data_IF_149960029859
#
_entry.id   IF_149960029859
#
_cell.length_a   1.000
_cell.length_b   1.000
_cell.length_c   1.000
_cell.angle_alpha   90.00
_cell.angle_beta   90.00
_cell.angle_gamma   90.00
#
_symmetry.space_group_name_H-M   'P 1'
#
loop_
_entity.id
_entity.type
_entity.pdbx_description
1 polymer ?
#
# COMPACT_ATOMS: atom_id res chain seq x y z
N UNK A 1 -2.12 4.79 10.63
CA UNK A 1 -3.61 4.26 9.52
C UNK A 1 -3.60 2.38 10.78
N UNK A 2 -2.35 1.73 10.07
CA UNK A 2 -2.32 0.27 10.98
C UNK A 2 -2.94 0.50 12.37
N UNK A 3 -2.82 1.57 13.40
CA UNK A 3 -3.48 1.34 14.67
C UNK A 3 -4.95 1.71 14.52
N UNK A 4 -5.67 1.92 13.88
CA UNK A 4 -6.87 2.18 13.46
C UNK A 4 -7.21 0.88 12.94
N UNK A 5 -6.51 0.37 12.00
CA UNK A 5 -6.93 -1.22 10.95
C UNK A 5 -7.07 -2.24 12.17
N UNK A 6 -6.18 -2.25 13.17
CA UNK A 6 -6.24 -3.05 14.31
C UNK A 6 -7.40 -3.19 14.71
N UNK A 7 -7.54 -1.93 15.33
CA UNK A 7 -8.53 -1.89 16.31
C UNK A 7 -10.19 -2.10 15.53
N UNK A 8 -10.29 -1.71 14.45
CA UNK A 8 -11.56 -2.45 13.77
C UNK A 8 -11.03 -3.83 13.36
N UNK A 9 -9.99 -4.36 13.14
CA UNK A 9 -10.11 -6.02 13.30
C UNK A 9 -10.24 -6.34 14.49
N UNK A 10 -10.08 -5.93 15.93
CA UNK A 10 -10.33 -6.90 17.18
C UNK A 10 -12.08 -6.35 17.30
N UNK A 11 -12.62 -5.58 16.49
CA UNK A 11 -13.88 -5.47 16.78
C UNK A 11 -15.43 -5.95 15.79
N UNK A 12 -14.48 -6.27 14.84
CA UNK A 12 -15.08 -6.62 13.36
C UNK A 12 -15.18 -7.80 13.24
N UNK A 13 -15.57 -8.47 12.58
CA UNK A 13 -15.48 -9.49 11.26
C UNK A 13 -14.58 -9.00 10.06
N UNK A 14 -13.77 -8.97 9.90
CA UNK A 14 -13.19 -7.96 8.36
C UNK A 14 -12.04 -8.95 8.30
N UNK A 15 -11.49 -8.81 7.38
CA UNK A 15 -10.28 -9.00 6.68
C UNK A 15 -9.18 -7.81 6.23
N UNK A 16 -8.28 -7.91 6.63
CA UNK A 16 -7.14 -6.57 6.34
C UNK A 16 -5.89 -7.05 5.72
N UNK A 17 -6.15 -6.06 4.46
CA UNK A 17 -5.03 -6.13 3.43
C UNK A 17 -3.78 -5.52 3.38
N UNK A 18 -2.60 -5.22 3.36
CA UNK A 18 -1.85 -4.49 3.06
C UNK A 18 -0.52 -4.53 1.64
N UNK A 19 -1.31 -3.54 1.04
CA UNK A 19 -0.99 -3.73 -0.34
C UNK A 19 0.70 -3.92 -0.60
N UNK A 20 1.33 -3.42 0.10
CA UNK A 20 2.85 -3.61 0.43
C UNK A 20 3.22 -4.85 0.94
N UNK A 21 2.28 -5.63 1.53
CA UNK A 21 2.63 -6.84 1.59
C UNK A 21 2.18 -7.89 0.74
N UNK A 22 1.38 -7.34 0.35
CA UNK A 22 0.71 -8.04 -1.32
C UNK A 22 1.80 -8.06 -2.45
N UNK A 23 2.17 -6.75 -2.78
CA UNK A 23 3.05 -6.37 -3.49
C UNK A 23 4.71 -7.30 -2.90
N UNK A 24 4.59 -8.02 -2.30
CA UNK A 24 5.67 -8.86 -2.03
C UNK A 24 5.44 -10.30 -2.37
N UNK A 25 4.12 -11.07 -1.98
CA UNK A 25 3.99 -12.03 -2.00
C UNK A 25 3.51 -12.34 -3.71
N UNK A 26 2.99 -11.14 -4.52
CA UNK A 26 3.37 -11.30 -5.93
C UNK A 26 4.42 -11.45 -6.88
N UNK A 27 5.55 -11.40 -6.34
CA UNK A 27 6.90 -11.92 -6.31
C UNK A 27 7.40 -12.79 -5.76
N UNK A 28 7.01 -13.55 -5.33
CA UNK A 28 7.14 -15.11 -4.76
C UNK A 28 7.59 -15.88 -6.10
N UNK A 29 8.67 -16.82 -5.77
CA UNK A 29 8.82 -17.51 -6.78
C UNK A 29 8.05 -18.65 -7.05
N UNK A 30 7.48 -18.66 -8.07
CA UNK A 30 6.37 -19.59 -8.46
C UNK A 30 5.23 -18.45 -9.39
N UNK A 31 5.28 -17.56 -8.87
CA UNK A 31 3.71 -16.85 -9.21
C UNK A 31 3.97 -16.03 -10.43
N UNK A 32 2.96 -15.30 -11.10
CA UNK A 32 2.88 -14.57 -12.34
C UNK A 32 3.91 -13.50 -12.23
N UNK A 33 3.71 -12.58 -11.34
CA UNK A 33 4.31 -11.70 -11.30
C UNK A 33 6.01 -11.99 -11.06
N UNK A 34 6.12 -13.06 -10.26
CA UNK A 34 7.43 -13.23 -10.30
C UNK A 34 8.23 -13.39 -11.65
N UNK A 35 7.44 -14.35 -12.35
CA UNK A 35 7.55 -14.87 -13.87
C UNK A 35 8.17 -13.25 -14.78
N UNK A 36 7.18 -13.08 -14.61
CA UNK A 36 7.04 -11.31 -15.84
C UNK A 36 8.19 -10.75 -15.59
N UNK A 37 8.56 -10.24 -13.92
CA UNK A 37 9.52 -9.59 -13.59
C UNK A 37 10.97 -9.96 -13.71
N UNK A 38 11.33 -11.40 -13.92
CA UNK A 38 12.19 -12.00 -14.64
C UNK A 38 12.38 -12.22 -15.93
N UNK A 39 11.12 -12.13 -16.71
CA UNK A 39 11.39 -12.55 -18.27
C UNK A 39 11.80 -10.62 -18.70
N UNK A 40 11.25 -9.13 -17.61
CA UNK A 40 11.70 -8.57 -18.08
C UNK A 40 12.63 -7.90 -17.83
N UNK A 41 13.43 -8.58 -16.68
CA UNK A 41 14.73 -7.66 -16.17
C UNK A 41 15.63 -8.70 -16.23
N UNK A 42 15.70 -9.92 -16.83
CA UNK A 42 16.78 -11.08 -16.75
C UNK A 42 16.93 -11.48 -15.01
N UNK A 43 17.89 -13.27 -14.86
CA UNK A 43 18.29 -13.45 -14.14
C UNK A 43 19.06 -12.45 -12.76
N UNK A 44 19.70 -11.58 -13.70
CA UNK A 44 20.37 -10.43 -12.58
C UNK A 44 19.62 -9.58 -11.44
N UNK A 45 18.65 -10.13 -11.69
CA UNK A 45 17.50 -9.76 -10.31
C UNK A 45 17.46 -10.69 -9.23
N UNK A 46 17.72 -11.85 -9.15
CA UNK A 46 17.32 -13.09 -8.69
C UNK A 46 18.97 -13.56 -7.47
N UNK A 47 18.93 -13.60 -6.02
CA UNK A 47 19.53 -14.04 -5.31
C UNK A 47 20.04 -15.36 -5.51
N UNK A 48 20.53 -16.04 -4.80
CA UNK A 48 21.49 -17.58 -5.04
C UNK A 48 20.18 -18.51 -4.89
N UNK A 49 19.21 -17.96 -3.76
CA UNK A 49 18.35 -19.09 -3.56
C UNK A 49 16.87 -18.93 -4.43
N UNK A 50 17.31 -18.26 -5.75
CA UNK A 50 16.15 -18.17 -6.42
C UNK A 50 14.88 -17.05 -6.66
N UNK A 51 15.00 -16.19 -5.15
CA UNK A 51 14.14 -15.06 -4.75
C UNK A 51 14.24 -13.69 -5.29
N UNK A 52 13.83 -12.47 -5.47
CA UNK A 52 14.49 -11.64 -6.21
C UNK A 52 14.80 -11.04 -4.93
N UNK A 53 16.24 -10.24 -5.61
CA UNK A 53 17.19 -9.78 -4.79
C UNK A 53 16.39 -8.19 -5.15
N UNK A 54 16.11 -7.55 -4.11
CA UNK A 54 15.64 -6.01 -3.99
C UNK A 54 16.36 -4.97 -4.36
N UNK A 55 18.08 -5.12 -3.73
CA UNK A 55 18.75 -4.18 -4.12
C UNK A 55 19.28 -4.67 -5.54
N UNK A 56 19.42 -5.25 -6.36
CA UNK A 56 19.81 -5.83 -7.37
C UNK A 56 18.61 -5.52 -8.48
N UNK A 57 17.31 -5.28 -8.23
CA UNK A 57 16.41 -4.95 -8.83
C UNK A 57 16.59 -3.32 -8.41
N UNK A 58 16.11 -3.02 -7.32
CA UNK A 58 16.34 -0.99 -7.35
C UNK A 58 18.30 -0.87 -8.20
N UNK A 59 18.88 -1.52 -8.14
CA UNK A 59 19.94 -0.88 -8.72
C UNK A 59 19.53 -0.75 -9.99
N UNK A 60 19.26 -1.44 -11.14
CA UNK A 60 18.24 -1.38 -12.25
C UNK A 60 17.65 -0.70 -12.70
N UNK A 61 16.86 -0.71 -11.73
CA UNK A 61 15.57 0.64 -12.06
C UNK A 61 16.16 1.96 -12.04
N UNK A 62 17.29 1.99 -10.70
CA UNK A 62 17.69 3.31 -10.56
C UNK A 62 18.51 3.40 -12.37
N UNK A 63 19.40 2.43 -12.78
CA UNK A 63 20.34 2.87 -14.29
C UNK A 63 19.32 2.76 -15.22
N UNK A 64 18.04 2.58 -15.14
CA UNK A 64 17.17 2.35 -16.38
C UNK A 64 15.54 3.43 -15.96
N UNK A 65 15.01 4.56 -15.62
CA UNK A 65 14.06 4.27 -14.99
C UNK A 65 12.71 4.25 -15.75
N UNK A 66 13.08 3.89 -17.21
CA UNK A 66 11.94 3.54 -17.91
C UNK A 66 11.35 2.05 -17.31
N UNK A 67 11.98 1.21 -16.64
CA UNK A 67 11.95 0.47 -15.87
C UNK A 67 10.76 -0.01 -14.92
N UNK A 68 10.97 1.61 -14.17
CA UNK A 68 9.75 1.82 -13.06
C UNK A 68 8.60 1.18 -13.34
N UNK A 69 8.12 1.91 -14.78
CA UNK A 69 6.79 2.10 -15.03
C UNK A 69 6.53 0.67 -15.49
N UNK A 70 7.22 -0.21 -16.16
CA UNK A 70 6.97 -1.27 -16.74
C UNK A 70 6.75 -2.59 -15.78
N UNK A 71 7.83 -2.29 -14.83
CA UNK A 71 7.60 -3.15 -13.06
C UNK A 71 6.03 -2.78 -12.46
N UNK A 72 5.81 -1.61 -12.14
CA UNK A 72 4.52 -0.80 -11.89
C UNK A 72 3.23 -1.72 -13.27
N UNK A 73 3.05 -1.82 -13.91
CA UNK A 73 2.34 -2.45 -15.18
C UNK A 73 2.43 -3.94 -15.11
N UNK A 74 3.24 -4.75 -14.48
CA UNK A 74 2.77 -5.98 -13.93
C UNK A 74 2.48 -5.95 -12.08
N UNK A 75 2.83 -5.23 -11.46
CA UNK A 75 2.98 -5.43 -9.89
C UNK A 75 1.51 -4.85 -9.21
N UNK A 76 0.64 -3.96 -10.09
CA UNK A 76 -0.11 -3.22 -10.05
C UNK A 76 -1.71 -4.60 -10.23
N UNK A 77 -1.21 -4.97 -11.54
CA UNK A 77 -2.93 -5.81 -11.76
C UNK A 77 -2.58 -7.11 -11.28
N UNK A 78 -1.21 -7.70 -10.72
CA UNK A 78 -1.21 -8.99 -9.68
C UNK A 78 -1.44 -8.65 -8.64
N UNK A 79 -1.48 -7.56 -7.58
CA UNK A 79 -1.89 -7.13 -6.81
C UNK A 79 -3.47 -7.39 -6.77
N UNK A 80 -4.03 -6.45 -7.48
CA UNK A 80 -5.30 -5.99 -7.72
C UNK A 80 -6.20 -7.33 -7.70
N UNK A 81 -5.35 -8.31 -8.68
CA UNK A 81 -6.05 -9.47 -9.23
C UNK A 81 -5.83 -10.34 -7.78
N UNK A 82 -4.86 -10.03 -6.79
CA UNK A 82 -4.64 -11.27 -5.35
C UNK A 82 -5.40 -10.65 -4.60
N UNK A 83 -6.06 -9.23 -4.53
CA UNK A 83 -7.04 -8.69 -3.83
C UNK A 83 -8.37 -9.26 -4.32
N UNK A 84 -8.95 -9.13 -5.58
CA UNK A 84 -10.00 -9.61 -6.17
C UNK A 84 -10.48 -11.17 -5.94
N UNK A 85 -9.70 -12.52 -5.80
CA UNK A 85 -9.32 -13.24 -5.38
C UNK A 85 -9.75 -13.60 -3.61
N UNK A 86 -9.19 -12.78 -2.85
CA UNK A 86 -9.74 -13.18 -1.63
C UNK A 86 -10.60 -12.33 -1.61
N UNK A 87 -11.09 -11.28 -1.66
CA UNK A 87 -12.82 -10.60 -1.39
C UNK A 87 -13.69 -11.79 -2.54
N UNK A 88 -13.34 -12.45 -3.27
CA UNK A 88 -14.59 -13.69 -3.60
C UNK A 88 -14.50 -14.60 -2.51
N UNK A 89 -13.24 -15.17 -2.10
CA UNK A 89 -13.16 -16.46 -1.07
C UNK A 89 -13.79 -15.84 0.21
N UNK A 90 -13.61 -14.61 0.47
CA UNK A 90 -14.37 -14.11 1.84
C UNK A 90 -15.70 -13.89 1.59
N UNK A 91 -16.60 -13.99 0.08
CA UNK A 91 -18.24 -13.46 0.14
C UNK A 91 -18.74 -15.07 -0.40
N UNK A 92 -17.87 -16.09 -0.89
CA UNK A 92 -18.30 -17.22 -1.03
C UNK A 92 -18.31 -17.92 0.75
N UNK A 93 -17.27 -17.92 1.60
CA UNK A 93 -17.14 -18.20 2.81
C UNK A 93 -18.81 -17.29 3.53
N UNK A 94 -18.67 -16.28 3.59
CA UNK A 94 -19.78 -15.42 4.46
C UNK A 94 -19.79 -15.47 5.35
N UNK A 95 -18.50 -15.08 6.29
CA UNK A 95 -18.24 -14.76 7.91
C UNK A 95 -17.31 -13.75 7.87
N UNK A 96 -17.35 -12.79 6.91
CA UNK A 96 -16.45 -11.34 6.42
C UNK A 96 -17.37 -9.98 6.60
N UNK A 97 -17.69 -9.26 7.53
CA UNK A 97 -18.38 -8.03 6.97
C UNK A 97 -18.00 -6.95 6.50
N UNK A 98 -16.64 -7.19 6.82
CA UNK A 98 -15.88 -5.95 5.98
C UNK A 98 -14.41 -6.32 5.18
N UNK A 99 -14.05 -6.09 4.62
CA UNK A 99 -13.02 -6.08 3.68
C UNK A 99 -12.24 -4.98 3.40
N UNK A 100 -11.06 -4.30 4.05
CA UNK A 100 -10.19 -3.38 3.98
C UNK A 100 -8.87 -3.72 3.02
N UNK A 101 -8.47 -2.94 2.38
CA UNK A 101 -7.20 -2.45 1.84
C UNK A 101 -6.25 -1.27 2.23
N UNK A 102 -5.69 -1.67 2.84
CA UNK A 102 -4.84 -0.06 3.41
C UNK A 102 -3.27 -0.04 2.05
N UNK A 103 -3.40 1.01 1.22
CA UNK A 103 -2.16 0.92 0.49
C UNK A 103 -1.84 3.21 0.32
N UNK A 104 -0.23 2.92 0.38
CA UNK A 104 0.27 4.39 0.33
C UNK A 104 -0.37 5.00 -0.85
N UNK A 105 -0.91 4.60 -1.67
CA UNK A 105 -1.28 5.37 -3.43
C UNK A 105 -2.26 4.29 -4.02
N UNK A 106 -3.87 4.58 -3.06
CA UNK A 106 -5.10 3.97 -3.47
C UNK A 106 -5.56 4.97 -4.69
N UNK A 107 -5.43 6.18 -4.36
CA UNK A 107 -6.23 6.86 -5.33
C UNK A 107 -5.13 7.05 -6.46
N UNK A 108 -3.62 7.27 -7.13
CA UNK A 108 -3.39 7.30 -7.81
C UNK A 108 -3.55 5.89 -8.78
N UNK A 109 -3.39 4.79 -8.04
CA UNK A 109 -3.41 3.65 -8.46
C UNK A 109 -4.92 3.08 -8.53
N UNK A 110 -5.92 4.10 -8.73
CA UNK A 110 -7.40 3.62 -9.45
C UNK A 110 -8.22 2.63 -8.55
N UNK A 111 -7.95 2.85 -7.48
CA UNK A 111 -8.86 1.74 -6.72
C UNK A 111 -9.96 2.34 -6.19
N UNK A 112 -10.69 3.65 -6.12
CA UNK A 112 -11.66 4.61 -6.30
C UNK A 112 -12.61 3.22 -7.06
N UNK A 113 -12.37 2.58 -8.23
CA UNK A 113 -13.32 2.13 -8.88
C UNK A 113 -13.55 0.88 -8.52
N UNK A 114 -12.57 0.08 -7.44
CA UNK A 114 -12.97 -1.41 -7.55
C UNK A 114 -13.48 -1.67 -5.63
N UNK A 115 -13.46 -0.32 -5.06
CA UNK A 115 -13.68 -0.51 -3.73
C UNK A 115 -15.26 0.61 -3.58
N UNK A 116 -16.22 -0.51 -2.67
CA UNK A 116 -17.27 0.48 -1.97
C UNK A 116 -16.80 2.18 -1.87
N UNK A 117 -16.04 1.86 -0.38
CA UNK A 117 -15.58 3.50 -0.17
C UNK A 117 -14.29 3.62 0.33
N UNK A 118 -14.09 4.67 0.09
CA UNK A 118 -12.51 4.96 0.17
C UNK A 118 -12.83 5.75 1.36
N UNK A 119 -11.69 5.74 2.73
CA UNK A 119 -11.81 6.38 3.93
C UNK A 119 -10.71 6.90 3.73
N UNK A 120 -10.05 8.59 4.65
CA UNK A 120 -9.06 9.10 4.57
C UNK A 120 -8.28 9.07 5.92
N UNK A 121 -7.81 8.82 5.87
CA UNK A 121 -6.98 8.99 7.80
C UNK A 121 -6.08 9.81 7.85
N UNK A 122 -7.05 11.04 8.14
CA UNK A 122 -6.43 12.77 8.34
C UNK A 122 -5.29 12.37 9.38
N UNK A 123 -4.43 13.52 9.33
CA UNK A 123 -3.69 13.63 10.40
C UNK A 123 -2.84 15.67 9.98
N UNK A 124 -3.33 16.26 10.89
CA UNK A 124 -2.48 17.49 10.66
C UNK A 124 -1.24 17.59 10.35
N UNK A 125 -0.57 18.53 9.77
CA UNK A 125 0.57 18.18 8.99
C UNK A 125 1.87 18.59 9.93
N UNK A 126 1.58 19.45 11.34
CA UNK A 126 2.52 19.49 12.25
C UNK A 126 2.65 18.27 13.05
N UNK A 127 1.58 17.44 13.20
CA UNK A 127 1.69 15.82 13.90
C UNK A 127 2.12 14.92 12.81
N UNK A 128 1.82 14.91 12.04
CA UNK A 128 2.63 14.11 10.47
C UNK A 128 3.99 14.37 11.09
N UNK A 129 4.56 15.77 10.61
CA UNK A 129 5.76 15.72 10.94
C UNK A 129 6.80 15.08 12.17
N UNK A 130 5.99 15.74 13.03
CA UNK A 130 6.34 15.18 14.33
C UNK A 130 6.22 13.29 14.56
N UNK A 131 5.38 12.77 13.98
CA UNK A 131 5.56 11.53 14.04
C UNK A 131 6.40 10.48 12.89
N UNK A 132 6.91 11.01 12.03
CA UNK A 132 7.70 10.85 10.89
C UNK A 132 9.19 11.46 11.96
N UNK A 133 9.51 12.38 12.27
CA UNK A 133 10.71 12.96 12.95
C UNK A 133 11.11 11.64 14.26
N UNK A 134 9.68 11.33 14.98
CA UNK A 134 10.61 10.77 16.23
C UNK A 134 9.67 9.23 16.01
N UNK A 135 9.16 8.64 15.15
CA UNK A 135 8.81 7.54 15.51
C UNK A 135 9.74 6.35 13.86
N UNK A 136 10.30 7.10 13.29
CA UNK A 136 10.98 6.81 11.85
C UNK A 136 12.82 7.73 12.10
N UNK A 137 12.85 8.56 12.84
CA UNK A 137 14.04 9.56 12.77
C UNK A 137 14.74 10.23 11.21
N UNK A 138 13.39 10.02 10.81
CA UNK A 138 13.59 11.32 9.46
C UNK A 138 14.05 12.54 9.83
N UNK A 139 14.84 12.96 8.85
CA UNK A 139 15.20 14.69 8.90
C UNK A 139 14.39 15.26 8.48
N UNK A 140 15.01 16.68 8.78
CA UNK A 140 13.53 17.59 7.87
C UNK A 140 13.16 17.78 6.35
N UNK A 141 14.90 17.72 5.71
CA UNK A 141 14.69 17.76 4.47
C UNK A 141 14.08 16.14 4.24
N UNK A 142 13.89 15.35 5.02
CA UNK A 142 13.26 14.48 3.86
C UNK A 142 11.98 14.13 4.24
N UNK A 143 11.68 14.57 5.57
CA UNK A 143 10.09 14.59 6.02
C UNK A 143 9.57 15.73 5.01
N UNK A 144 10.09 17.06 4.25
CA UNK A 144 9.60 17.61 3.45
C UNK A 144 8.96 17.43 2.06
N UNK A 145 10.15 16.31 1.78
CA UNK A 145 9.97 15.63 0.35
C UNK A 145 8.76 14.61 0.27
N UNK A 146 8.67 14.20 1.27
CA UNK A 146 7.70 12.72 1.58
C UNK A 146 6.51 13.76 1.86
N UNK A 147 5.92 14.99 2.34
CA UNK A 147 5.03 15.36 2.28
C UNK A 147 4.27 15.91 0.98
N UNK A 148 5.53 16.73 0.35
CA UNK A 148 5.58 17.38 -0.78
C UNK A 148 5.43 16.15 -2.02
N UNK A 149 5.84 14.94 -1.57
CA UNK A 149 5.07 14.20 -2.88
C UNK A 149 3.98 13.53 -2.44
N UNK A 150 3.22 14.04 -1.53
CA UNK A 150 2.14 13.71 -1.06
C UNK A 150 0.32 14.57 -2.30
N UNK A 151 -0.98 13.87 -2.60
CA UNK A 151 -1.58 14.92 -2.32
C UNK A 151 -1.83 15.60 -1.83
N UNK A 152 -2.70 16.52 -2.15
CA UNK A 152 -3.09 17.91 -1.01
C UNK A 152 -4.06 17.11 -0.02
N UNK A 153 -4.69 18.11 1.06
CA UNK A 153 -5.91 17.56 1.88
C UNK A 153 -6.63 18.03 0.86
N UNK A 154 -7.05 18.68 0.52
CA UNK A 154 -8.36 18.56 -0.92
C UNK A 154 -8.23 17.83 -1.63
N UNK A 155 -7.32 17.19 -1.87
CA UNK A 155 -6.94 16.35 -3.60
C UNK A 155 -7.72 14.43 -2.27
N UNK A 156 -7.61 14.52 -1.51
CA UNK A 156 -7.90 13.30 -0.72
C UNK A 156 -9.12 13.55 -0.01
N UNK A 157 -9.81 14.81 0.43
CA UNK A 157 -11.29 15.36 0.45
C UNK A 157 -12.13 14.89 -0.62
N UNK A 158 -11.88 14.69 -1.45
CA UNK A 158 -12.62 15.02 -3.27
C UNK A 158 -12.76 13.10 -3.52
N UNK A 159 -11.83 12.65 -3.19
CA UNK A 159 -11.41 11.04 -3.58
C UNK A 159 -12.17 10.06 -2.29
N UNK A 160 -12.36 10.62 -1.10
CA UNK A 160 -12.93 9.92 -0.14
C UNK A 160 -14.08 10.47 0.48
N UNK A 161 -14.70 8.85 0.80
CA UNK A 161 -16.34 9.32 1.57
C UNK A 161 -15.79 9.70 2.81
N UNK A 162 -15.54 9.06 3.44
CA UNK A 162 -14.71 9.46 4.91
C UNK A 162 -13.57 9.87 4.98
N UNK A 163 -13.49 10.86 6.27
CA UNK A 163 -12.40 11.26 7.00
C UNK A 163 -12.31 11.01 8.35
N UNK A 164 -11.73 10.21 8.32
CA UNK A 164 -11.06 10.15 10.33
C UNK A 164 -10.32 10.80 10.56
N UNK A 165 -10.23 11.55 11.73
CA UNK A 165 -8.95 12.27 12.20
C UNK A 165 -8.24 11.74 13.11
N UNK A 166 -7.02 11.85 13.16
CA UNK A 166 -6.49 10.99 13.82
C UNK A 166 -5.20 11.57 13.91
N UNK A 167 -5.30 13.17 14.32
CA UNK A 167 -4.29 14.34 14.98
C UNK A 167 -3.82 14.06 16.32
N UNK A 168 -5.31 13.63 16.89
CA UNK A 168 -5.02 13.96 18.43
C UNK A 168 -4.71 12.64 19.43
N UNK A 169 -5.47 12.10 19.79
CA UNK A 169 -5.32 10.59 20.46
C UNK A 169 -6.16 9.29 19.68
N UNK A 170 -5.38 8.54 19.84
CA UNK A 170 -5.95 7.17 19.28
C UNK A 170 -7.54 6.90 19.59
N UNK A 171 -7.70 7.03 20.83
CA UNK A 171 -9.50 7.05 21.35
C UNK A 171 -10.37 7.97 20.68
N UNK A 172 -9.83 9.36 20.36
CA UNK A 172 -10.72 10.31 19.27
C UNK A 172 -10.79 9.23 17.97
N UNK A 173 -10.05 8.71 17.83
CA UNK A 173 -9.79 8.15 16.28
C UNK A 173 -10.96 7.14 16.25
N UNK A 174 -10.62 6.28 17.21
CA UNK A 174 -11.82 5.35 17.35
C UNK A 174 -13.65 5.15 17.66
N UNK A 175 -13.94 6.91 18.00
CA UNK A 175 -15.10 6.87 17.94
C UNK A 175 -16.25 7.42 17.10
#
# INVERSE_FOLDING_TARGET
KTEILKYIGQHHKCEIYLADEIGHKVKEPGTEGYHALVALMGDGILAPDGQIDKPAMAAKIFADPTLLEQVNAIIHPAVKKYLADRLAEAKNKGDVELFFVEAALLIESGYEHIVDEMWYIYAREDVRRRRLSESRGYTPEKIEKIIASQLSEEEFRQHCDFVIDNSDSLEDSYR
#
